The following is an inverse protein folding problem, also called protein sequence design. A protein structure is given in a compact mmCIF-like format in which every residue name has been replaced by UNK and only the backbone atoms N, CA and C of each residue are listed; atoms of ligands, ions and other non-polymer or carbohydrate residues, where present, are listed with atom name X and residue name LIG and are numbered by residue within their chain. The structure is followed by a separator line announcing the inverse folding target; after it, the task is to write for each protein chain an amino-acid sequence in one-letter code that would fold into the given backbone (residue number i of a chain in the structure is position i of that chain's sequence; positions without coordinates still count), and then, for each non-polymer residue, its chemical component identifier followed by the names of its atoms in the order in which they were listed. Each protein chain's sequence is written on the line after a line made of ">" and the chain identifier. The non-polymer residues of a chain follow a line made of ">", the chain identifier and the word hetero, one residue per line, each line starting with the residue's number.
data_IF_449207563719
#
_entry.id   IF_449207563719
#
_cell.length_a   1.000
_cell.length_b   1.000
_cell.length_c   1.000
_cell.angle_alpha   90.00
_cell.angle_beta   90.00
_cell.angle_gamma   90.00
#
_symmetry.space_group_name_H-M   'P 1'
#
loop_
_entity.id
_entity.type
_entity.pdbx_description
1 polymer ?
#
# COMPACT_ATOMS: atom_id res chain seq x y z
N UNK A 1 -14.77 23.49 -25.56
CA UNK A 1 -14.82 24.28 -24.07
C UNK A 1 -15.13 23.71 -23.07
N UNK A 2 -17.00 23.86 -22.91
CA UNK A 2 -17.26 23.36 -21.70
C UNK A 2 -17.24 21.96 -21.50
N UNK A 3 -17.26 20.34 -22.51
CA UNK A 3 -17.12 19.31 -21.93
C UNK A 3 -16.46 18.76 -21.42
N UNK A 4 -14.76 19.17 -21.46
CA UNK A 4 -13.84 18.85 -20.52
C UNK A 4 -13.79 19.16 -19.28
N UNK A 5 -14.00 20.49 -18.80
CA UNK A 5 -14.17 20.80 -17.69
C UNK A 5 -15.97 19.75 -17.35
N UNK A 6 -17.34 19.31 -17.47
CA UNK A 6 -17.64 18.78 -17.32
C UNK A 6 -18.01 17.16 -16.57
N UNK A 7 -16.74 16.93 -17.18
CA UNK A 7 -16.40 15.13 -16.94
C UNK A 7 -15.82 14.96 -15.41
N UNK A 8 -14.29 16.40 -15.56
CA UNK A 8 -13.96 16.09 -14.20
C UNK A 8 -14.53 16.40 -13.04
N UNK A 9 -15.40 17.33 -13.45
CA UNK A 9 -16.82 18.86 -12.72
C UNK A 9 -17.70 16.84 -12.44
N UNK A 10 -18.46 16.02 -13.13
CA UNK A 10 -19.38 15.42 -12.53
C UNK A 10 -18.78 14.20 -11.83
N UNK A 11 -17.75 14.30 -11.94
CA UNK A 11 -16.65 13.27 -10.84
C UNK A 11 -16.55 14.18 -9.61
N UNK A 12 -16.00 15.22 -9.81
CA UNK A 12 -16.32 15.82 -8.72
C UNK A 12 -17.65 16.32 -7.81
N UNK A 13 -18.91 16.70 -8.56
CA UNK A 13 -20.15 16.97 -8.30
C UNK A 13 -20.92 16.14 -7.42
N UNK A 14 -20.78 14.64 -7.59
CA UNK A 14 -21.44 13.55 -7.59
C UNK A 14 -21.48 12.94 -5.58
N UNK A 15 -20.57 13.77 -5.46
CA UNK A 15 -21.17 13.70 -3.87
C UNK A 15 -21.61 14.57 -3.34
N UNK A 16 -22.75 14.60 -2.51
CA UNK A 16 -23.85 15.41 -1.22
C UNK A 16 -22.90 15.90 -0.24
N UNK A 17 -23.19 17.06 -0.06
CA UNK A 17 -22.49 18.18 1.07
C UNK A 17 -22.88 18.39 2.46
N UNK A 18 -22.54 18.34 3.32
CA UNK A 18 -22.43 20.13 4.10
C UNK A 18 -21.34 21.00 4.50
N UNK A 19 -21.59 21.93 4.27
CA UNK A 19 -20.77 23.11 4.97
C UNK A 19 -19.54 23.47 5.11
N UNK A 20 -18.84 24.52 4.14
CA UNK A 20 -18.40 25.76 4.66
C UNK A 20 -17.28 26.08 5.72
N UNK A 21 -16.30 26.52 5.46
CA UNK A 21 -15.11 27.59 5.70
C UNK A 21 -14.16 27.41 5.51
N UNK A 22 -13.40 28.41 4.61
CA UNK A 22 -11.73 28.73 4.14
C UNK A 22 -10.65 28.45 5.68
N UNK A 23 -9.50 28.70 4.68
CA UNK A 23 -8.60 28.75 3.68
C UNK A 23 -6.89 27.53 3.54
N UNK A 24 -6.92 27.28 2.69
CA UNK A 24 -5.48 26.55 2.10
C UNK A 24 -4.83 26.93 2.71
N UNK A 25 -3.69 25.77 3.16
CA UNK A 25 -2.08 25.48 2.47
C UNK A 25 -2.02 24.12 1.73
N UNK A 26 -1.89 23.40 0.64
CA UNK A 26 -1.73 22.52 0.11
C UNK A 26 0.13 22.61 -0.81
N UNK A 27 0.75 21.98 0.52
CA UNK A 27 2.00 21.17 -0.32
C UNK A 27 2.22 19.30 0.20
N UNK A 28 2.55 19.02 -1.19
CA UNK A 28 2.22 17.34 -1.67
C UNK A 28 2.72 16.23 -0.25
N UNK A 29 1.76 15.31 0.22
CA UNK A 29 1.73 14.68 1.13
C UNK A 29 2.57 13.47 0.81
N UNK A 30 3.64 12.89 0.81
CA UNK A 30 4.52 11.54 0.68
C UNK A 30 3.89 11.11 2.85
N UNK A 31 3.54 9.91 2.70
CA UNK A 31 2.90 9.80 4.35
C UNK A 31 4.05 9.63 5.31
N UNK A 32 4.10 10.01 6.25
CA UNK A 32 5.28 9.50 7.54
C UNK A 32 4.83 8.28 7.94
N UNK A 33 5.96 7.59 7.96
CA UNK A 33 5.97 6.19 8.33
C UNK A 33 6.34 6.30 9.84
N UNK A 34 5.43 6.70 10.67
CA UNK A 34 5.64 6.33 12.18
C UNK A 34 5.68 5.01 12.69
N UNK A 35 6.42 4.62 13.30
CA UNK A 35 6.89 3.38 14.63
C UNK A 35 5.66 3.34 15.65
N UNK A 36 5.19 2.32 15.45
CA UNK A 36 4.43 1.79 16.63
C UNK A 36 5.31 2.46 18.27
N UNK A 37 4.45 3.30 18.79
CA UNK A 37 4.65 3.75 20.05
C UNK A 37 5.88 2.77 21.38
N UNK A 38 4.91 1.24 21.08
CA UNK A 38 5.82 0.06 22.24
C UNK A 38 6.54 -0.26 21.70
N UNK A 39 6.91 0.06 20.41
CA UNK A 39 8.31 -0.15 19.83
C UNK A 39 9.44 1.20 19.96
N UNK A 40 8.82 2.12 20.04
CA UNK A 40 9.71 3.26 20.44
C UNK A 40 10.23 3.08 21.99
N UNK A 41 9.45 2.29 22.85
CA UNK A 41 10.04 2.02 24.21
C UNK A 41 11.61 1.61 24.03
N UNK A 42 11.45 0.72 23.07
CA UNK A 42 12.57 -0.54 23.09
C UNK A 42 13.87 0.31 22.51
N UNK A 43 13.57 1.10 21.99
CA UNK A 43 14.68 1.84 21.40
C UNK A 43 15.90 2.62 21.89
N UNK A 44 17.32 2.42 22.07
CA UNK A 44 18.06 2.90 23.31
C UNK A 44 18.87 4.35 22.10
N UNK A 45 18.58 5.12 23.34
CA UNK A 45 19.58 6.52 22.93
C UNK A 45 20.85 5.88 22.96
N UNK A 46 21.94 6.37 22.46
CA UNK A 46 23.32 6.77 22.76
C UNK A 46 23.46 7.85 23.83
N UNK A 47 24.41 7.24 24.92
CA UNK A 47 24.68 8.45 26.38
C UNK A 47 25.68 9.71 25.31
N UNK A 48 25.10 10.63 25.89
CA UNK A 48 25.15 11.75 25.46
C UNK A 48 25.54 11.99 23.86
N UNK A 49 24.33 11.51 23.18
CA UNK A 49 23.97 12.09 21.96
C UNK A 49 23.11 13.61 22.30
N UNK A 50 23.82 14.53 21.47
CA UNK A 50 23.06 15.73 21.40
C UNK A 50 21.83 15.66 20.24
N UNK A 51 22.32 14.82 19.34
CA UNK A 51 21.78 14.73 17.89
C UNK A 51 20.10 13.80 18.00
N UNK A 52 19.68 13.73 19.50
CA UNK A 52 18.55 13.08 19.51
C UNK A 52 18.10 11.78 19.31
N UNK A 53 19.39 11.17 18.40
CA UNK A 53 19.44 9.78 17.28
C UNK A 53 18.99 8.30 18.86
N UNK A 54 17.74 7.95 18.20
CA UNK A 54 17.60 6.23 19.03
C UNK A 54 18.00 5.25 17.87
N UNK A 55 18.38 4.23 18.63
CA UNK A 55 19.16 2.85 17.43
C UNK A 55 18.10 1.62 18.12
N UNK A 56 17.62 0.80 17.23
CA UNK A 56 17.44 -0.25 17.27
C UNK A 56 18.90 -1.16 18.02
N UNK A 57 18.09 -2.65 18.06
CA UNK A 57 19.74 -3.39 18.45
C UNK A 57 20.52 -3.83 16.92
N UNK A 58 19.81 -3.67 15.91
CA UNK A 58 20.96 -3.62 14.61
C UNK A 58 21.70 -2.45 13.82
N UNK A 59 21.82 -0.98 15.31
CA UNK A 59 22.03 0.11 14.71
C UNK A 59 21.35 1.03 13.77
N UNK A 60 20.28 0.50 13.57
CA UNK A 60 19.09 1.10 12.82
C UNK A 60 19.38 2.71 13.51
N UNK A 61 18.72 3.77 12.65
CA UNK A 61 18.99 4.83 13.42
C UNK A 61 17.48 5.75 13.31
N UNK A 62 16.75 6.01 14.93
CA UNK A 62 15.39 6.57 14.64
C UNK A 62 15.52 7.73 14.93
N UNK A 63 14.09 8.66 14.92
CA UNK A 63 14.01 9.83 15.24
C UNK A 63 12.28 10.49 15.68
N UNK A 64 12.61 11.19 17.06
CA UNK A 64 11.31 12.03 17.59
C UNK A 64 11.13 12.96 16.66
N UNK A 65 9.95 12.97 15.63
CA UNK A 65 9.37 14.08 15.48
C UNK A 65 7.78 14.55 16.23
N UNK A 66 7.47 15.62 16.53
CA UNK A 66 6.64 15.98 16.52
C UNK A 66 4.92 15.13 17.28
N UNK A 67 4.93 14.15 15.96
CA UNK A 67 3.57 13.33 15.62
C UNK A 67 4.16 12.07 16.20
N UNK A 68 4.99 11.67 16.39
CA UNK A 68 5.78 10.33 16.89
C UNK A 68 7.51 9.90 16.15
N UNK A 69 7.54 8.48 16.25
CA UNK A 69 8.93 8.34 15.93
C UNK A 69 9.05 7.61 14.43
N UNK A 70 10.16 8.09 14.03
CA UNK A 70 9.84 7.87 12.63
C UNK A 70 11.81 7.23 12.05
N UNK A 71 11.68 6.32 11.41
CA UNK A 71 13.32 5.74 10.58
C UNK A 71 13.97 5.92 9.80
N UNK A 72 15.27 6.49 10.53
CA UNK A 72 15.53 7.29 9.46
C UNK A 72 17.00 7.47 8.66
N UNK A 73 17.36 7.05 7.37
CA UNK A 73 18.52 7.01 6.94
C UNK A 73 19.11 7.85 5.98
N UNK A 74 20.68 7.95 5.89
CA UNK A 74 21.64 9.33 5.46
C UNK A 74 21.35 8.68 3.71
N UNK A 75 20.92 9.76 2.60
CA UNK A 75 20.76 10.00 1.40
C UNK A 75 21.65 10.68 0.80
N UNK A 76 21.69 10.84 -0.58
CA UNK A 76 23.02 12.00 -1.20
C UNK A 76 22.74 13.46 -0.97
N UNK A 77 21.61 13.69 -0.24
CA UNK A 77 20.71 15.11 0.04
C UNK A 77 20.85 15.34 1.42
N UNK A 78 20.80 14.33 2.11
CA UNK A 78 21.03 14.67 3.60
C UNK A 78 20.22 13.28 4.08
N UNK A 79 19.39 13.67 5.61
CA UNK A 79 18.89 12.96 6.35
C UNK A 79 17.15 12.85 5.71
N UNK A 80 17.01 11.33 5.44
CA UNK A 80 15.27 11.21 5.25
C UNK A 80 14.98 9.90 5.99
N UNK A 81 13.39 10.43 5.88
CA UNK A 81 12.42 8.54 6.45
C UNK A 81 13.13 7.77 5.78
N UNK A 82 12.89 6.53 6.34
CA UNK A 82 12.99 5.26 5.87
C UNK A 82 12.08 4.06 6.04
N UNK A 83 12.41 2.96 6.01
CA UNK A 83 11.62 1.64 6.49
C UNK A 83 12.96 0.58 6.29
N UNK A 84 12.31 -0.70 7.03
CA UNK A 84 13.66 -1.62 7.11
C UNK A 84 13.86 -2.50 5.91
N UNK A 85 13.04 -2.52 4.99
CA UNK A 85 13.11 -2.90 3.76
C UNK A 85 13.90 -2.26 2.66
N UNK A 86 14.04 -0.70 2.50
CA UNK A 86 14.47 0.01 2.00
C UNK A 86 15.94 0.29 2.13
N UNK A 87 17.08 -0.02 0.48
CA UNK A 87 17.97 0.26 0.80
C UNK A 87 18.82 1.96 0.48
N UNK A 88 17.80 2.62 -0.17
CA UNK A 88 18.27 4.09 -0.28
C UNK A 88 17.06 4.75 0.18
N UNK A 89 16.89 5.56 0.88
CA UNK A 89 15.89 6.81 1.58
C UNK A 89 15.38 7.10 0.79
N UNK A 90 14.41 7.03 0.69
CA UNK A 90 13.36 8.09 -0.45
C UNK A 90 12.39 8.42 0.10
N UNK A 91 12.48 8.79 1.39
CA UNK A 91 11.20 9.45 2.50
C UNK A 91 11.14 10.85 2.71
N UNK A 92 10.25 11.74 3.22
CA UNK A 92 10.89 12.81 3.67
C UNK A 92 11.95 13.20 4.34
N UNK A 93 12.90 14.82 3.98
CA UNK A 93 13.31 15.12 4.67
C UNK A 93 13.43 15.87 5.85
N UNK A 94 14.45 15.35 6.60
CA UNK A 94 14.46 15.71 8.23
C UNK A 94 15.63 16.33 8.61
N UNK A 95 15.32 17.51 9.64
CA UNK A 95 16.61 18.10 10.39
C UNK A 95 16.41 17.87 12.08
N UNK A 96 17.32 17.76 12.41
CA UNK A 96 17.19 18.32 13.61
C UNK A 96 17.25 19.80 13.88
N UNK A 97 16.10 19.99 15.29
CA UNK A 97 15.46 20.93 15.73
C UNK A 97 17.08 21.75 16.22
N UNK A 98 17.37 22.83 15.90
CA UNK A 98 18.82 23.24 16.47
C UNK A 98 18.33 23.86 18.20
N UNK A 99 19.24 22.62 19.31
CA UNK A 99 19.01 22.95 20.61
C UNK A 99 18.17 22.12 21.12
N UNK A 100 17.56 20.85 20.26
CA UNK A 100 16.70 20.31 21.09
C UNK A 100 16.79 18.52 20.57
N UNK A 101 16.62 17.70 21.04
CA UNK A 101 16.65 16.16 20.62
C UNK A 101 15.51 15.74 19.61
N UNK A 102 14.33 16.48 19.29
CA UNK A 102 13.49 16.40 18.42
C UNK A 102 14.22 17.09 17.20
N UNK A 103 13.29 16.11 16.01
CA UNK A 103 13.55 16.16 14.22
C UNK A 103 12.45 16.96 14.04
N UNK A 104 12.50 17.59 13.08
CA UNK A 104 11.40 18.20 11.87
C UNK A 104 11.39 17.81 11.01
N UNK A 105 10.18 17.53 10.07
CA UNK A 105 10.49 18.00 8.33
C UNK A 105 10.44 19.13 7.73
N UNK A 106 11.60 18.52 6.89
CA UNK A 106 11.68 20.40 5.83
C UNK A 106 11.04 19.98 4.87
N UNK A 107 10.31 20.32 4.10
CA UNK A 107 10.05 21.02 2.86
C UNK A 107 11.17 21.63 2.33
N UNK A 108 11.47 21.91 1.14
CA UNK A 108 12.27 22.59 0.73
C UNK A 108 11.38 23.89 0.38
N UNK A 109 11.09 24.67 1.37
CA UNK A 109 11.20 26.07 1.95
C UNK A 109 10.94 26.02 3.09
N UNK A 110 11.66 26.27 4.04
CA UNK A 110 11.82 27.15 4.93
C UNK A 110 12.76 28.59 5.07
N UNK A 111 12.12 29.41 4.69
CA UNK A 111 12.75 31.20 5.79
C UNK A 111 11.40 31.15 6.83
N UNK A 112 11.59 30.82 7.95
CA UNK A 112 11.29 31.70 8.84
C UNK A 112 9.52 32.36 9.21
N UNK A 113 8.54 31.91 9.98
CA UNK A 113 8.26 33.21 11.45
C UNK A 113 7.92 31.63 12.41
N UNK A 114 7.96 32.11 14.01
CA UNK A 114 7.28 31.44 15.02
C UNK A 114 5.95 32.64 15.02
N UNK A 115 5.07 31.74 15.22
CA UNK A 115 4.58 31.91 16.88
C UNK A 115 2.90 30.74 17.47
N UNK A 116 2.49 30.71 18.54
CA UNK A 116 1.74 29.59 18.95
C UNK A 116 0.12 30.38 18.64
N UNK A 117 -0.51 29.39 18.55
CA UNK A 117 -2.05 28.99 19.65
C UNK A 117 -2.67 28.14 19.24
N UNK A 118 -3.10 27.57 20.49
CA UNK A 118 -3.69 26.33 20.88
C UNK A 118 -5.31 26.98 20.19
N UNK A 119 -5.77 25.38 19.23
CA UNK A 119 -7.29 25.57 19.20
C UNK A 119 -7.08 23.90 19.32
N UNK A 120 -8.22 23.23 20.47
CA UNK A 120 -8.65 21.75 20.24
C UNK A 120 -9.58 21.73 18.92
N UNK A 121 -9.67 20.89 18.10
CA UNK A 121 -10.61 20.66 17.92
C UNK A 121 -10.60 19.28 16.54
N UNK A 122 -11.48 18.68 16.82
CA UNK A 122 -11.71 16.88 16.66
C UNK A 122 -11.67 16.60 15.24
N UNK A 123 -10.70 15.62 14.94
CA UNK A 123 -10.22 15.18 13.91
C UNK A 123 -11.51 14.58 13.04
N UNK A 124 -11.68 14.81 11.82
CA UNK A 124 -12.63 13.50 11.26
C UNK A 124 -11.83 12.33 11.02
N UNK A 125 -12.68 11.80 10.87
CA UNK A 125 -12.68 10.15 10.03
C UNK A 125 -12.03 9.67 9.07
N UNK A 126 -10.22 10.01 9.09
CA UNK A 126 -9.51 9.40 8.23
C UNK A 126 -8.22 8.41 8.73
N UNK A 127 -7.87 7.53 8.84
CA UNK A 127 -6.66 6.84 9.37
C UNK A 127 -7.24 5.80 10.58
N UNK A 128 -8.05 5.13 10.55
CA UNK A 128 -8.03 4.27 11.71
C UNK A 128 -6.83 3.06 10.79
N UNK A 129 -6.26 2.47 11.73
CA UNK A 129 -5.37 1.46 11.82
C UNK A 129 -6.61 0.59 11.52
N UNK A 130 -6.12 -0.52 10.92
CA UNK A 130 -7.00 -1.92 10.79
C UNK A 130 -6.71 -2.66 12.07
N UNK A 131 -7.75 -2.24 13.26
CA UNK A 131 -7.38 -2.36 14.69
C UNK A 131 -8.15 -4.10 14.38
N UNK A 132 -7.61 -4.67 15.96
CA UNK A 132 -8.24 -6.10 16.08
C UNK A 132 -9.51 -6.24 15.71
N UNK A 133 -10.34 -5.04 16.08
CA UNK A 133 -11.64 -5.32 15.86
C UNK A 133 -12.49 -5.78 14.25
N UNK A 134 -11.72 -5.13 13.45
CA UNK A 134 -12.07 -5.36 11.89
C UNK A 134 -11.47 -7.31 11.82
N UNK A 135 -10.83 -7.29 12.07
CA UNK A 135 -10.43 -8.82 11.96
C UNK A 135 -11.59 -9.92 12.75
N UNK A 136 -12.01 -9.16 13.84
CA UNK A 136 -12.76 -9.72 14.66
C UNK A 136 -14.36 -9.98 14.23
N UNK A 137 -14.65 -8.62 13.41
CA UNK A 137 -15.90 -8.81 12.31
C UNK A 137 -16.03 -9.26 11.53
N UNK A 138 -14.47 -8.99 10.35
CA UNK A 138 -14.28 -10.56 9.11
C UNK A 138 -14.86 -11.67 9.59
N UNK A 139 -14.36 -11.75 10.96
CA UNK A 139 -14.63 -13.50 11.46
C UNK A 139 -16.36 -13.59 11.19
N UNK A 140 -16.61 -12.70 12.69
CA UNK A 140 -18.21 -12.91 12.46
C UNK A 140 -18.71 -12.73 11.65
N UNK A 141 -18.36 -12.27 10.12
CA UNK A 141 -18.71 -12.76 9.03
C UNK A 141 -18.96 -13.77 8.37
N UNK A 142 -17.86 -13.93 8.65
CA UNK A 142 -17.40 -15.56 7.95
C UNK A 142 -18.35 -16.45 8.63
N UNK A 143 -18.59 -16.66 10.02
CA UNK A 143 -18.74 -17.56 10.85
C UNK A 143 -20.50 -17.30 10.58
N UNK A 144 -20.94 -16.11 10.30
CA UNK A 144 -22.70 -16.35 10.14
C UNK A 144 -23.01 -16.84 8.44
N UNK A 145 -21.86 -16.87 7.53
CA UNK A 145 -22.42 -17.02 6.33
C UNK A 145 -22.23 -18.59 5.98
N UNK A 146 -21.87 -19.65 6.98
CA UNK A 146 -22.14 -20.72 6.53
C UNK A 146 -23.25 -21.46 6.23
N UNK A 147 -23.08 -22.43 5.68
CA UNK A 147 -23.51 -23.53 4.82
C UNK A 147 -22.77 -24.68 5.30
N UNK A 148 -23.15 -25.71 6.03
CA UNK A 148 -22.30 -26.78 6.41
C UNK A 148 -21.97 -27.61 5.74
N UNK A 149 -20.31 -26.99 5.58
CA UNK A 149 -19.69 -27.94 4.55
C UNK A 149 -19.09 -29.39 5.69
N UNK A 150 -18.63 -30.20 5.39
CA UNK A 150 -18.15 -31.31 6.26
C UNK A 150 -16.48 -31.10 5.80
N UNK A 151 -15.69 -30.32 6.61
CA UNK A 151 -14.32 -30.36 6.54
C UNK A 151 -13.64 -31.63 7.00
N UNK A 152 -12.43 -32.33 6.68
CA UNK A 152 -11.67 -33.41 7.25
C UNK A 152 -10.62 -32.45 8.14
N UNK A 153 -10.37 -31.39 7.97
CA UNK A 153 -9.25 -30.90 9.36
C UNK A 153 -9.75 -30.50 10.58
N UNK A 154 -10.97 -30.89 10.78
CA UNK A 154 -11.72 -30.71 12.14
C UNK A 154 -11.32 -31.62 13.70
N UNK A 155 -10.35 -30.23 13.80
CA UNK A 155 -9.67 -31.50 15.33
C UNK A 155 -8.37 -31.19 15.32
N UNK A 156 -7.66 -31.04 13.92
CA UNK A 156 -6.13 -31.39 13.79
C UNK A 156 -5.14 -30.53 15.00
N UNK A 157 -5.74 -29.36 15.40
CA UNK A 157 -5.45 -28.65 16.46
C UNK A 157 -5.58 -28.56 17.49
N UNK A 158 -6.33 -29.74 18.22
CA UNK A 158 -6.53 -30.21 19.21
C UNK A 158 -5.18 -30.86 20.42
N UNK A 159 -4.20 -31.48 18.81
CA UNK A 159 -3.37 -32.27 19.44
C UNK A 159 -2.19 -31.34 19.98
N UNK A 160 -1.95 -29.89 19.89
CA UNK A 160 -0.84 -29.32 19.77
C UNK A 160 -1.20 -28.25 20.72
N UNK A 161 -2.41 -28.79 21.84
CA UNK A 161 -2.28 -28.52 23.64
C UNK A 161 -0.98 -29.28 24.10
N UNK A 162 -0.89 -28.41 24.83
CA UNK A 162 0.43 -29.11 26.26
C UNK A 162 -0.46 -29.12 28.07
N UNK A 163 -0.22 -29.77 28.61
CA UNK A 163 -0.77 -30.14 29.61
C UNK A 163 -0.34 -28.54 30.61
N UNK A 164 0.94 -28.33 30.29
CA UNK A 164 1.60 -26.98 30.80
C UNK A 164 2.46 -25.38 30.27
N UNK A 165 1.65 -24.49 30.45
CA UNK A 165 1.86 -23.22 30.47
C UNK A 165 3.37 -23.57 29.42
N UNK A 166 3.65 -23.08 28.17
CA UNK A 166 5.24 -22.89 27.49
C UNK A 166 6.04 -22.32 28.45
N UNK A 167 7.29 -22.33 28.68
CA UNK A 167 8.18 -21.72 29.56
C UNK A 167 8.57 -20.31 28.38
N UNK A 168 8.18 -19.81 27.73
CA UNK A 168 8.52 -18.29 26.65
C UNK A 168 7.07 -18.28 25.81
N UNK A 169 6.82 -16.88 25.45
CA UNK A 169 6.00 -16.96 24.60
C UNK A 169 4.96 -16.81 24.95
N UNK A 170 3.33 -16.27 25.04
CA UNK A 170 1.88 -16.80 24.81
C UNK A 170 1.56 -17.46 24.56
N UNK A 171 -0.02 -17.88 25.56
CA UNK A 171 -0.68 -19.34 24.97
C UNK A 171 -2.29 -19.10 25.73
N UNK A 172 -3.18 -19.47 25.12
CA UNK A 172 -4.39 -19.46 25.36
C UNK A 172 -4.91 -21.11 26.50
N UNK A 173 -5.82 -20.76 27.32
CA UNK A 173 -6.04 -22.34 27.82
C UNK A 173 -7.31 -22.40 26.87
N UNK A 174 -7.72 -24.22 26.59
CA UNK A 174 -8.40 -24.65 26.14
C UNK A 174 -8.82 -25.63 26.62
N UNK A 175 -10.13 -26.08 27.15
CA UNK A 175 -9.98 -27.58 28.22
C UNK A 175 -9.00 -27.92 29.21
N UNK A 176 -8.25 -26.74 29.74
CA UNK A 176 -6.90 -27.51 30.58
C UNK A 176 -5.81 -27.55 29.84
N UNK A 177 -6.04 -27.24 28.61
CA UNK A 177 -4.36 -27.47 27.78
C UNK A 177 -4.32 -26.12 27.29
N UNK A 178 -2.62 -26.05 27.35
CA UNK A 178 -2.65 -24.94 26.90
C UNK A 178 -1.83 -25.08 25.67
N UNK A 179 -2.55 -23.73 24.55
CA UNK A 179 -1.88 -23.75 23.13
C UNK A 179 -1.01 -22.28 22.79
N UNK A 180 0.18 -22.78 22.48
CA UNK A 180 0.93 -21.46 21.70
C UNK A 180 0.28 -20.46 20.79
N UNK A 181 0.26 -19.75 21.28
CA UNK A 181 -0.32 -18.20 19.98
C UNK A 181 0.68 -17.68 19.46
N UNK A 182 0.98 -17.19 18.25
CA UNK A 182 1.74 -15.84 17.97
C UNK A 182 1.91 -14.73 18.68
N UNK A 183 3.07 -13.84 19.34
CA UNK A 183 3.11 -12.90 19.29
C UNK A 183 2.37 -11.81 18.62
N UNK A 184 1.34 -11.09 19.24
CA UNK A 184 0.63 -10.00 18.73
C UNK A 184 0.26 -9.42 19.95
N UNK A 185 -0.12 -8.17 20.03
CA UNK A 185 -0.45 -6.97 20.91
C UNK A 185 -1.94 -7.89 21.45
N UNK A 186 -2.12 -8.36 22.69
CA UNK A 186 -2.72 -8.39 23.59
C UNK A 186 -3.53 -7.62 24.59
N UNK A 187 -4.50 -6.52 23.98
CA UNK A 187 -5.43 -6.05 24.55
C UNK A 187 -6.65 -6.64 25.59
N UNK A 188 -6.82 -5.90 27.06
CA UNK A 188 -8.35 -6.47 27.60
C UNK A 188 -9.27 -6.83 27.06
N UNK A 189 -8.89 -6.34 25.84
CA UNK A 189 -10.41 -6.58 24.70
C UNK A 189 -10.39 -7.54 23.23
N UNK A 190 -8.51 -7.89 23.87
CA UNK A 190 -8.46 -9.17 22.55
C UNK A 190 -9.42 -10.05 22.25
N UNK A 191 -10.17 -10.43 21.31
CA UNK A 191 -11.29 -11.11 21.54
C UNK A 191 -10.67 -12.10 19.80
N UNK A 192 -10.06 -12.32 19.34
CA UNK A 192 -8.97 -12.87 18.45
C UNK A 192 -7.60 -13.32 18.80
N UNK A 193 -7.27 -14.52 18.47
CA UNK A 193 -5.67 -14.96 18.59
C UNK A 193 -5.08 -15.91 17.35
N UNK A 194 -4.31 -16.01 17.02
CA UNK A 194 -3.37 -16.88 16.05
C UNK A 194 -2.53 -17.93 16.59
N UNK A 195 -3.79 -19.00 17.19
CA UNK A 195 -2.93 -20.47 17.74
C UNK A 195 -1.78 -21.12 16.74
N UNK A 196 -0.79 -21.06 17.09
CA UNK A 196 0.50 -21.65 16.47
C UNK A 196 0.70 -23.37 15.98
N UNK A 197 0.69 -23.75 15.16
CA UNK A 197 0.96 -25.00 14.97
C UNK A 197 2.46 -24.93 15.37
N UNK A 198 2.88 -26.58 15.48
CA UNK A 198 4.04 -26.69 15.83
C UNK A 198 5.23 -26.83 15.46
N UNK A 199 5.06 -27.23 13.62
CA UNK A 199 5.62 -26.56 12.72
C UNK A 199 5.79 -25.45 11.76
N UNK A 200 4.91 -24.00 12.62
CA UNK A 200 5.22 -23.04 12.15
C UNK A 200 6.30 -22.04 11.94
N UNK A 201 6.87 -22.17 11.32
CA UNK A 201 8.54 -21.34 11.31
C UNK A 201 8.49 -20.50 9.94
N UNK A 202 7.56 -19.78 9.15
CA UNK A 202 8.11 -19.18 8.17
C UNK A 202 8.76 -17.61 8.74
N UNK A 203 9.82 -17.75 8.66
CA UNK A 203 10.86 -16.16 8.38
C UNK A 203 10.73 -15.05 7.53
N UNK A 204 10.10 -15.27 6.57
CA UNK A 204 10.27 -15.06 5.55
C UNK A 204 8.88 -15.50 4.45
N UNK A 205 9.02 -14.42 3.39
CA UNK A 205 7.27 -14.49 2.53
C UNK A 205 7.31 -16.20 1.62
N UNK A 206 9.07 -16.32 1.11
CA UNK A 206 8.92 -17.29 0.27
C UNK A 206 8.97 -18.67 1.08
N UNK A 207 9.10 -18.57 2.19
CA UNK A 207 8.67 -19.90 3.17
C UNK A 207 7.43 -19.76 3.47
N UNK A 208 6.77 -18.69 3.98
CA UNK A 208 5.12 -18.59 3.85
C UNK A 208 4.17 -18.98 2.59
N UNK A 209 4.71 -18.40 1.52
CA UNK A 209 4.08 -18.54 0.27
C UNK A 209 4.23 -20.31 0.00
N UNK A 210 5.48 -20.88 0.46
CA UNK A 210 5.79 -22.58 0.10
C UNK A 210 4.93 -23.21 0.98
N UNK A 211 4.70 -22.83 2.51
CA UNK A 211 3.93 -23.19 3.15
C UNK A 211 2.45 -23.83 2.91
N UNK A 212 1.81 -22.35 2.53
CA UNK A 212 0.30 -22.05 2.17
C UNK A 212 0.49 -22.82 0.72
N UNK A 213 1.29 -23.28 -0.04
CA UNK A 213 1.17 -23.94 -1.42
C UNK A 213 1.24 -25.20 -1.23
N UNK A 214 2.09 -26.09 -0.28
CA UNK A 214 2.77 -27.48 -0.47
C UNK A 214 1.74 -28.06 0.62
N UNK A 215 1.92 -27.55 2.12
CA UNK A 215 1.40 -27.80 3.15
C UNK A 215 1.23 -26.51 3.93
N UNK A 216 -0.43 -26.54 3.28
CA UNK A 216 -1.78 -25.52 4.13
C UNK A 216 -2.51 -25.91 5.77
N UNK A 217 -2.13 -26.87 5.90
CA UNK A 217 -2.73 -27.59 7.29
C UNK A 217 -1.73 -26.82 8.37
N UNK A 218 -0.44 -26.62 8.11
CA UNK A 218 1.03 -26.35 8.89
C UNK A 218 0.17 -24.50 9.33
N UNK A 219 -0.12 -24.07 8.49
CA UNK A 219 -0.75 -22.45 8.81
C UNK A 219 -1.50 -22.20 10.26
N UNK A 220 -1.05 -21.03 10.54
CA UNK A 220 -1.72 -20.76 12.43
C UNK A 220 -2.81 -20.71 12.11
N UNK A 221 -4.23 -21.17 13.56
CA UNK A 221 -5.54 -21.45 13.00
C UNK A 221 -5.97 -19.82 14.26
N UNK A 222 -7.16 -19.35 13.87
CA UNK A 222 -7.85 -18.38 14.32
C UNK A 222 -8.71 -19.35 15.82
N UNK A 223 -8.28 -18.34 17.19
CA UNK A 223 -9.27 -18.41 17.85
C UNK A 223 -9.74 -17.53 18.44
N UNK A 224 -11.25 -17.28 18.67
CA UNK A 224 -11.58 -16.06 18.95
C UNK A 224 -11.89 -16.60 20.75
N UNK A 225 -12.38 -15.69 21.38
CA UNK A 225 -12.61 -15.71 23.14
C UNK A 225 -14.34 -14.95 23.03
N UNK A 226 -15.36 -15.60 23.76
CA UNK A 226 -16.77 -15.87 23.52
C UNK A 226 -17.10 -16.86 24.86
N UNK A 227 -18.13 -15.19 25.62
CA UNK A 227 -18.34 -15.20 26.79
C UNK A 227 -17.15 -16.06 28.16
N UNK A 228 -15.96 -15.03 27.58
CA UNK A 228 -15.12 -15.87 28.66
C UNK A 228 -14.24 -16.64 28.26
N UNK A 229 -14.50 -17.42 27.25
CA UNK A 229 -13.79 -19.05 26.39
C UNK A 229 -13.51 -18.98 25.28
N UNK A 230 -12.40 -19.41 24.88
CA UNK A 230 -11.48 -19.44 23.81
C UNK A 230 -11.97 -20.45 23.13
N UNK A 231 -12.35 -20.60 21.66
CA UNK A 231 -12.57 -21.67 20.87
C UNK A 231 -11.89 -21.18 19.45
N UNK A 232 -11.25 -22.53 19.17
CA UNK A 232 -10.64 -22.40 17.72
C UNK A 232 -11.28 -22.54 16.65
N UNK A 233 -11.45 -21.78 15.28
CA UNK A 233 -12.32 -21.69 14.41
C UNK A 233 -11.98 -22.90 13.25
N UNK A 234 -11.99 -24.54 13.27
CA UNK A 234 -11.51 -25.18 12.83
C UNK A 234 -11.90 -25.34 11.22
N UNK A 235 -12.77 -25.06 10.73
CA UNK A 235 -13.18 -24.53 9.69
C UNK A 235 -12.67 -23.32 8.34
N UNK A 236 -12.02 -22.69 9.47
CA UNK A 236 -12.18 -21.53 8.76
C UNK A 236 -10.15 -20.87 8.77
N UNK A 237 -10.01 -21.02 7.84
CA UNK A 237 -8.00 -21.03 8.22
C UNK A 237 -7.86 -19.98 7.32
N UNK A 238 -7.00 -19.01 7.81
CA UNK A 238 -6.60 -17.79 8.17
C UNK A 238 -6.50 -17.26 6.41
N UNK A 239 -5.87 -18.71 5.92
CA UNK A 239 -5.51 -18.28 4.51
C UNK A 239 -6.01 -19.58 3.75
N UNK A 240 -7.03 -19.46 2.58
CA UNK A 240 -7.61 -20.36 1.91
C UNK A 240 -6.84 -20.32 0.56
N UNK A 241 -5.67 -19.82 0.18
CA UNK A 241 -4.88 -19.55 -0.88
C UNK A 241 -3.17 -19.39 -0.69
N UNK A 242 -2.40 -19.79 -1.12
CA UNK A 242 -1.07 -19.03 -1.41
C UNK A 242 -0.78 -17.45 -1.28
N UNK A 243 -0.38 -16.42 -1.01
CA UNK A 243 -0.31 -15.01 -0.84
C UNK A 243 -0.36 -14.66 -2.61
N UNK A 244 0.29 -15.22 -3.58
CA UNK A 244 0.99 -14.71 -4.93
C UNK A 244 -0.73 -15.26 -5.53
N UNK A 245 -1.29 -16.53 -5.06
CA UNK A 245 -2.47 -16.92 -5.82
C UNK A 245 -3.75 -15.42 -5.09
N UNK A 246 -3.63 -15.43 -4.30
CA UNK A 246 -4.59 -14.32 -3.44
C UNK A 246 -4.62 -12.94 -4.60
N UNK A 247 -3.16 -12.53 -5.27
CA UNK A 247 -2.94 -11.36 -5.55
C UNK A 247 -3.29 -11.70 -7.18
N UNK A 248 -3.38 -12.84 -7.58
CA UNK A 248 -3.31 -13.46 -9.23
C UNK A 248 -5.08 -13.47 -9.17
N UNK A 249 -5.27 -13.86 -8.36
CA UNK A 249 -7.42 -14.02 -8.57
C UNK A 249 -8.07 -12.76 -8.08
N UNK A 250 -7.16 -11.30 -7.69
CA UNK A 250 -7.82 -10.33 -7.33
C UNK A 250 -7.17 -9.41 -8.71
N UNK A 251 -6.33 -9.27 -9.01
CA UNK A 251 -5.92 -8.71 -9.94
C UNK A 251 -6.06 -9.56 -11.38
N UNK A 252 -6.36 -9.31 -12.63
CA UNK A 252 -6.74 -9.53 -13.67
C UNK A 252 -5.72 -9.31 -14.55
N UNK A 253 -4.91 -10.49 -15.38
CA UNK A 253 -3.70 -10.32 -16.54
C UNK A 253 -2.75 -9.40 -15.84
N UNK A 254 -1.80 -9.61 -14.47
CA UNK A 254 -0.94 -9.33 -13.82
C UNK A 254 0.48 -10.53 -14.26
N UNK A 255 1.20 -10.44 -14.69
CA UNK A 255 1.96 -11.48 -15.06
C UNK A 255 2.32 -12.21 -13.22
N UNK A 256 2.68 -13.51 -13.67
CA UNK A 256 2.90 -14.24 -12.55
C UNK A 256 4.15 -13.82 -11.65
N UNK A 257 4.99 -13.02 -11.43
CA UNK A 257 6.24 -12.34 -10.97
C UNK A 257 5.24 -11.05 -10.59
N UNK A 258 5.03 -9.89 -11.21
CA UNK A 258 3.84 -8.63 -10.58
C UNK A 258 3.36 -9.29 -9.64
N UNK A 259 2.51 -10.42 -9.35
CA UNK A 259 1.58 -11.06 -8.35
C UNK A 259 2.15 -11.61 -7.27
N UNK A 260 3.36 -12.09 -7.18
CA UNK A 260 4.70 -12.56 -6.17
C UNK A 260 5.07 -11.39 -5.76
N UNK A 261 5.42 -10.16 -6.68
CA UNK A 261 5.94 -8.94 -5.76
C UNK A 261 5.02 -8.60 -4.97
N UNK A 262 4.12 -8.35 -5.56
CA UNK A 262 2.99 -7.49 -4.91
C UNK A 262 2.63 -8.09 -3.45
N UNK A 263 2.36 -9.17 -3.83
CA UNK A 263 1.75 -10.34 -2.52
C UNK A 263 3.56 -10.33 -1.69
N UNK A 264 4.26 -10.47 -1.67
CA UNK A 264 5.66 -10.08 -1.21
C UNK A 264 5.86 -8.80 -0.48
N UNK A 265 5.43 -7.41 -1.31
CA UNK A 265 5.30 -6.42 -0.80
C UNK A 265 4.69 -5.85 0.05
N UNK A 266 3.11 -6.92 0.56
CA UNK A 266 2.23 -7.00 1.59
C UNK A 266 2.67 -7.71 3.14
N UNK A 267 3.25 -8.93 2.52
CA UNK A 267 3.88 -9.54 3.63
C UNK A 267 4.63 -8.74 4.54
N UNK A 268 5.83 -8.34 3.38
CA UNK A 268 6.77 -7.81 4.09
C UNK A 268 6.54 -6.38 5.03
N UNK A 269 5.44 -5.34 4.73
CA UNK A 269 5.22 -4.25 5.31
C UNK A 269 4.28 -4.60 6.43
N UNK A 270 3.52 -5.93 6.53
CA UNK A 270 2.98 -6.56 7.79
C UNK A 270 4.20 -7.20 8.78
N UNK A 271 5.32 -7.68 8.23
CA UNK A 271 6.05 -8.16 8.95
C UNK A 271 6.88 -6.83 9.95
N UNK A 272 7.48 -7.68 11.06
CA UNK A 272 8.55 -7.36 11.78
C UNK A 272 10.00 -7.85 11.55
N UNK A 273 11.01 -6.98 11.66
CA UNK A 273 12.48 -7.60 11.32
C UNK A 273 12.94 -8.76 12.55
N UNK A 274 12.01 -9.55 12.82
CA UNK A 274 12.09 -10.78 13.45
C UNK A 274 11.07 -12.04 12.86
N UNK A 275 10.38 -11.33 11.73
CA UNK A 275 9.23 -12.17 11.29
C UNK A 275 8.21 -11.81 11.67
N UNK A 276 7.09 -12.36 10.93
CA UNK A 276 5.60 -12.47 11.07
C UNK A 276 5.08 -12.12 12.00
N UNK A 277 4.45 -11.73 13.02
CA UNK A 277 3.35 -12.29 14.05
C UNK A 277 1.93 -11.71 13.76
N UNK A 278 1.30 -12.15 14.91
CA UNK A 278 -0.10 -12.27 14.78
C UNK A 278 -0.90 -11.16 14.22
N UNK A 279 -0.50 -9.90 14.52
CA UNK A 279 -1.28 -8.76 13.95
C UNK A 279 -0.55 -8.91 12.45
N UNK A 280 0.73 -8.90 12.35
CA UNK A 280 0.78 -8.84 10.59
C UNK A 280 0.42 -10.28 9.66
N UNK A 281 -0.22 -11.00 10.60
CA UNK A 281 -1.05 -11.90 9.63
C UNK A 281 -2.60 -11.63 9.39
N UNK A 282 -2.69 -10.80 10.59
CA UNK A 282 -3.88 -10.15 10.06
C UNK A 282 -4.21 -8.91 9.44
N UNK A 283 -2.84 -8.45 9.57
CA UNK A 283 -3.15 -7.26 8.24
C UNK A 283 -3.27 -8.07 6.81
N UNK A 284 -2.33 -8.82 6.61
CA UNK A 284 -1.83 -9.43 5.52
C UNK A 284 -3.17 -10.38 4.98
N UNK A 285 -4.11 -11.26 5.82
CA UNK A 285 -5.13 -12.06 5.33
C UNK A 285 -6.32 -10.81 5.19
N UNK A 286 -6.86 -9.88 6.24
CA UNK A 286 -7.72 -8.78 5.62
C UNK A 286 -7.44 -8.07 4.17
N UNK A 287 -5.78 -7.75 3.94
CA UNK A 287 -5.49 -6.70 2.79
C UNK A 287 -6.25 -8.24 2.01
N UNK A 288 -5.94 -9.48 1.72
CA UNK A 288 -5.68 -10.10 0.43
C UNK A 288 -7.55 -10.55 0.24
N UNK A 289 -8.28 -10.67 1.22
CA UNK A 289 -9.56 -10.89 1.44
C UNK A 289 -10.49 -9.44 0.97
N UNK A 290 -9.94 -8.49 1.24
CA UNK A 290 -10.61 -6.91 0.95
C UNK A 290 -10.21 -6.82 -0.66
N UNK A 291 -9.19 -7.54 -0.86
CA UNK A 291 -8.74 -7.39 -2.51
C UNK A 291 -9.43 -8.12 -3.20
N UNK A 292 -9.66 -9.61 -2.58
CA UNK A 292 -11.03 -10.59 -3.71
C UNK A 292 -12.25 -9.91 -3.54
N UNK A 293 -12.27 -9.50 -2.57
CA UNK A 293 -13.91 -9.03 -2.14
C UNK A 293 -14.54 -7.36 -2.14
N UNK A 294 -14.13 -6.55 -2.55
CA UNK A 294 -13.67 -5.06 -2.10
C UNK A 294 -15.29 -4.22 -1.65
N UNK A 295 -16.40 -5.16 -1.88
CA UNK A 295 -17.46 -4.60 -1.01
C UNK A 295 -18.34 -5.28 -0.03
N UNK A 296 -17.54 -6.74 0.47
CA UNK A 296 -18.05 -7.12 1.44
C UNK A 296 -17.05 -6.69 2.65
N UNK A 297 -15.70 -6.67 2.26
CA UNK A 297 -14.27 -6.58 3.32
C UNK A 297 -14.19 -5.12 3.54
N UNK A 298 -13.67 -4.91 4.74
CA UNK A 298 -13.34 -3.66 4.76
C UNK A 298 -11.78 -3.75 4.45
N UNK A 299 -11.86 -2.46 4.11
CA UNK A 299 -10.20 -1.91 3.33
C UNK A 299 -9.05 -2.06 4.26
N UNK A 300 -7.49 -2.81 4.09
CA UNK A 300 -7.24 -2.52 5.32
C UNK A 300 -6.38 -1.06 5.20
N UNK A 301 -5.51 -0.83 6.37
CA UNK A 301 -4.92 0.79 6.98
C UNK A 301 -3.43 0.29 6.16
N UNK A 302 -2.88 1.35 6.17
CA UNK A 302 -1.69 1.69 6.09
C UNK A 302 -1.14 1.98 4.48
N UNK A 303 -2.24 2.41 3.65
CA UNK A 303 -2.43 2.23 2.07
C UNK A 303 -1.80 0.86 1.58
N UNK A 304 -2.26 -0.29 1.79
CA UNK A 304 -2.59 -1.72 1.58
C UNK A 304 -3.46 -2.13 0.88
N UNK A 305 -4.77 -1.18 0.58
CA UNK A 305 -5.66 -1.49 0.16
C UNK A 305 -5.61 -1.34 -1.34
N UNK A 306 -4.55 -0.67 -2.36
CA UNK A 306 -4.58 -0.65 -3.36
C UNK A 306 -2.83 -0.35 -3.99
N UNK A 307 -2.72 -1.85 -4.97
CA UNK A 307 -1.75 -2.09 -5.30
C UNK A 307 -0.56 -0.98 -6.04
N UNK A 308 -1.54 0.29 -6.69
CA UNK A 308 -0.81 1.41 -7.77
C UNK A 308 -0.03 2.06 -6.72
N UNK A 309 -0.86 2.17 -5.26
CA UNK A 309 -0.22 3.13 -4.47
C UNK A 309 1.11 2.51 -3.53
N UNK A 310 1.06 1.41 -3.78
CA UNK A 310 2.10 0.39 -3.10
C UNK A 310 3.53 0.63 -3.93
N UNK A 311 3.71 1.30 -5.16
CA UNK A 311 4.42 1.32 -6.14
C UNK A 311 5.67 2.54 -5.31
N UNK A 312 6.85 2.45 -5.54
CA UNK A 312 7.84 3.67 -5.27
C UNK A 312 7.67 4.44 -6.59
N UNK A 313 7.88 5.68 -6.18
CA UNK A 313 7.98 6.64 -6.58
C UNK A 313 9.12 6.97 -7.15
N UNK A 314 9.80 6.23 -8.78
CA UNK A 314 10.70 6.45 -9.51
C UNK A 314 11.16 7.96 -9.65
N UNK A 315 12.64 8.53 -9.82
CA UNK A 315 12.62 9.75 -10.09
C UNK A 315 13.16 9.90 -11.76
N UNK A 316 13.18 10.64 -11.78
CA UNK A 316 13.39 11.00 -13.20
C UNK A 316 14.80 11.97 -13.75
N UNK A 317 16.17 11.15 -14.54
CA UNK A 317 17.11 11.73 -14.68
C UNK A 317 17.10 12.75 -15.59
N UNK A 318 18.17 13.63 -15.94
CA UNK A 318 18.15 14.93 -16.85
C UNK A 318 17.98 13.85 -17.98
N UNK A 319 17.57 14.13 -19.68
CA UNK A 319 17.63 13.82 -20.74
C UNK A 319 18.99 14.76 -21.72
N UNK A 320 19.09 13.83 -22.36
CA UNK A 320 19.89 14.94 -23.66
C UNK A 320 19.12 15.82 -23.97
N UNK A 321 18.25 16.38 -24.20
CA UNK A 321 17.28 17.70 -24.68
C UNK A 321 16.80 18.50 -23.49
N UNK A 322 17.16 19.53 -24.11
CA UNK A 322 16.67 20.41 -22.68
C UNK A 322 15.44 20.72 -22.46
N UNK A 323 14.87 20.37 -21.01
CA UNK A 323 13.70 20.04 -20.63
C UNK A 323 12.84 18.83 -20.79
N UNK A 324 13.86 17.75 -21.52
CA UNK A 324 13.29 16.12 -21.47
C UNK A 324 13.86 15.73 -19.90
N UNK A 325 13.66 14.88 -19.31
CA UNK A 325 13.72 13.80 -18.55
C UNK A 325 13.45 12.21 -19.06
N UNK A 326 14.36 11.38 -18.30
CA UNK A 326 14.59 10.15 -18.58
C UNK A 326 14.51 9.37 -17.61
N UNK A 327 13.39 8.21 -17.80
CA UNK A 327 13.40 7.68 -16.36
C UNK A 327 13.11 6.36 -17.15
N UNK A 328 14.21 5.76 -16.15
CA UNK A 328 14.71 4.23 -16.35
C UNK A 328 13.73 3.39 -15.47
N UNK A 329 13.03 2.24 -16.36
CA UNK A 329 12.44 1.15 -15.79
C UNK A 329 13.49 0.46 -14.92
N UNK A 330 12.44 -0.18 -14.02
CA UNK A 330 12.68 -1.27 -12.93
C UNK A 330 13.27 -2.30 -13.81
N UNK A 331 14.13 -3.00 -13.27
CA UNK A 331 14.42 -4.70 -13.76
C UNK A 331 13.35 -5.17 -13.74
N UNK A 332 12.83 -6.19 -15.03
CA UNK A 332 11.78 -6.95 -15.00
C UNK A 332 12.28 -8.10 -14.28
N UNK A 333 13.58 -8.36 -13.87
CA UNK A 333 13.85 -9.75 -13.23
C UNK A 333 13.22 -9.67 -11.84
N UNK A 334 13.10 -7.97 -11.06
CA UNK A 334 13.57 -8.00 -9.96
C UNK A 334 12.92 -8.59 -9.00
N UNK A 335 12.83 -8.80 -8.12
CA UNK A 335 11.96 -9.95 -6.96
C UNK A 335 11.39 -8.87 -5.51
N UNK A 336 11.14 -7.38 -6.31
CA UNK A 336 10.97 -6.15 -5.14
C UNK A 336 9.66 -5.64 -5.94
N UNK A 337 8.93 -5.33 -4.96
CA UNK A 337 7.48 -4.15 -5.92
C UNK A 337 8.40 -3.08 -6.20
N UNK A 338 8.39 -2.73 -7.94
CA UNK A 338 8.90 -1.86 -8.33
C UNK A 338 8.16 -1.06 -9.69
N UNK A 339 7.15 -1.94 -10.17
CA UNK A 339 6.54 -1.97 -11.30
C UNK A 339 5.34 -3.01 -10.91
N UNK A 340 4.52 -3.07 -11.94
CA UNK A 340 3.08 -3.77 -12.05
C UNK A 340 3.62 -4.27 -13.82
N UNK A 341 3.66 -5.41 -14.13
CA UNK A 341 4.03 -6.20 -15.09
C UNK A 341 2.89 -6.84 -15.48
N UNK A 342 2.08 -6.65 -16.50
CA UNK A 342 0.81 -7.46 -16.94
C UNK A 342 1.03 -8.65 -18.25
N UNK A 343 0.76 -9.82 -18.94
CA UNK A 343 1.46 -10.78 -19.48
C UNK A 343 0.38 -10.54 -20.81
N UNK A 344 0.58 -10.07 -21.83
CA UNK A 344 -0.39 -10.19 -22.96
C UNK A 344 -0.92 -11.21 -23.50
N UNK A 345 -0.34 -12.30 -23.05
CA UNK A 345 -1.30 -13.86 -23.32
C UNK A 345 -2.53 -14.19 -22.61
N UNK A 346 -2.55 -13.37 -21.79
CA UNK A 346 -4.13 -13.05 -20.70
C UNK A 346 -5.04 -12.25 -21.52
N UNK A 347 -4.97 -11.51 -22.44
CA UNK A 347 -5.81 -10.80 -23.17
C UNK A 347 -5.74 -11.12 -24.86
N UNK A 348 -5.82 -11.67 -25.18
CA UNK A 348 -5.16 -11.77 -26.56
C UNK A 348 -5.78 -11.05 -27.94
N UNK A 349 -7.48 -10.81 -27.64
CA UNK A 349 -7.86 -10.01 -28.41
C UNK A 349 -7.28 -8.58 -28.80
N UNK A 350 -7.20 -7.83 -27.01
CA UNK A 350 -6.92 -6.88 -26.97
C UNK A 350 -5.60 -6.47 -27.48
N UNK A 351 -4.75 -7.38 -27.06
CA UNK A 351 -2.89 -7.47 -27.77
C UNK A 351 -3.02 -7.49 -29.40
N UNK A 352 -3.79 -8.78 -29.86
CA UNK A 352 -3.94 -8.55 -31.34
C UNK A 352 -4.30 -7.41 -32.06
N UNK A 353 -5.29 -6.59 -31.61
CA UNK A 353 -5.81 -5.22 -32.06
C UNK A 353 -4.63 -4.35 -31.91
N UNK A 354 -3.76 -4.20 -30.69
CA UNK A 354 -2.71 -3.29 -30.97
C UNK A 354 -1.62 -3.55 -31.42
N UNK A 355 -1.11 -4.40 -31.74
CA UNK A 355 -0.05 -5.74 -32.67
C UNK A 355 -0.04 -5.05 -34.07
N UNK A 356 -1.58 -5.48 -34.40
CA UNK A 356 -1.64 -5.14 -35.60
C UNK A 356 -1.29 -3.75 -36.00
N UNK A 357 -1.48 -2.84 -35.51
CA UNK A 357 -1.42 -1.36 -35.58
C UNK A 357 -1.18 -0.22 -33.90
N UNK A 358 0.07 -0.75 -33.80
CA UNK A 358 0.76 -0.09 -32.25
C UNK A 358 1.10 1.51 -32.43
N UNK A 359 -0.39 1.91 -32.60
CA UNK A 359 -0.44 3.45 -32.16
C UNK A 359 -0.59 3.97 -30.83
N UNK A 360 -0.65 5.42 -30.98
CA UNK A 360 -1.70 5.96 -29.48
C UNK A 360 -2.56 5.59 -28.92
N UNK A 361 -3.67 5.39 -29.89
CA UNK A 361 -5.18 5.31 -29.90
C UNK A 361 -5.43 3.71 -29.39
N UNK A 362 -4.53 2.77 -30.33
CA UNK A 362 -4.70 1.27 -29.62
C UNK A 362 -3.94 0.92 -28.33
N UNK A 363 -3.10 1.76 -28.12
CA UNK A 363 -1.93 1.66 -26.57
C UNK A 363 -3.69 2.05 -25.41
N UNK A 364 -4.08 3.36 -26.11
CA UNK A 364 -4.68 3.67 -24.75
C UNK A 364 -6.17 2.84 -24.60
N UNK A 365 -6.43 2.31 -25.66
CA UNK A 365 -7.65 1.31 -25.91
C UNK A 365 -7.37 0.12 -24.75
N UNK A 366 -6.30 -0.47 -25.14
CA UNK A 366 -5.37 -1.22 -23.89
C UNK A 366 -5.56 -1.56 -23.04
N UNK A 367 -4.89 0.34 -22.70
CA UNK A 367 -4.72 0.13 -20.95
C UNK A 367 -6.41 0.54 -20.50
N UNK A 368 -7.34 1.24 -20.96
CA UNK A 368 -8.42 0.96 -20.51
C UNK A 368 -9.00 0.29 -20.05
N UNK A 369 -8.92 -0.95 -21.63
CA UNK A 369 -10.16 -2.24 -20.71
C UNK A 369 -8.75 -2.65 -19.94
N UNK A 370 -7.64 -2.50 -19.73
CA UNK A 370 -6.72 -3.28 -18.51
C UNK A 370 -7.31 -3.00 -17.23
N UNK A 371 -7.47 -1.64 -17.50
CA UNK A 371 -7.57 -0.78 -15.83
C UNK A 371 -9.13 -1.04 -15.72
N UNK A 372 -10.39 -0.91 -16.54
CA UNK A 372 -12.06 -1.88 -16.38
C UNK A 372 -11.60 -3.09 -15.68
N UNK A 373 -11.11 -4.01 -16.27
CA UNK A 373 -10.78 -4.96 -16.36
C UNK A 373 -10.71 -5.18 -14.59
N UNK A 374 -9.38 -4.77 -13.71
CA UNK A 374 -9.26 -4.83 -12.78
C UNK A 374 -10.30 -3.81 -11.69
N UNK A 375 -11.43 -3.05 -12.30
CA UNK A 375 -12.28 -2.53 -11.72
C UNK A 375 -11.66 -1.12 -11.21
N UNK A 376 -11.22 -0.44 -12.02
CA UNK A 376 -11.11 0.63 -12.34
C UNK A 376 -12.14 1.36 -13.06
N UNK A 377 -12.46 2.45 -13.01
CA UNK A 377 -13.56 3.87 -13.75
C UNK A 377 -12.45 4.72 -14.49
N UNK A 378 -12.36 4.40 -15.91
CA UNK A 378 -11.32 5.65 -16.46
C UNK A 378 -12.28 6.67 -17.01
N UNK A 379 -11.91 8.19 -16.81
CA UNK A 379 -12.64 9.06 -17.27
C UNK A 379 -12.36 9.32 -18.39
N UNK A 380 -13.55 9.80 -19.42
CA UNK A 380 -13.39 10.12 -20.90
C UNK A 380 -12.07 10.89 -21.27
N UNK A 381 -11.86 10.52 -22.52
CA UNK A 381 -10.30 11.52 -22.82
C UNK A 381 -10.47 12.78 -22.52
N UNK A 382 -9.69 13.75 -22.39
CA UNK A 382 -9.30 14.98 -21.78
C UNK A 382 -8.58 15.53 -22.63
N UNK A 383 -9.09 16.09 -24.12
CA UNK A 383 -7.87 16.97 -25.10
C UNK A 383 -7.00 17.63 -24.71
N UNK A 384 -6.99 18.12 -23.05
CA UNK A 384 -5.84 18.94 -22.84
C UNK A 384 -4.69 17.91 -22.18
N UNK A 385 -5.30 16.86 -21.40
CA UNK A 385 -4.15 15.65 -20.67
C UNK A 385 -2.73 15.67 -22.31
N UNK A 386 -1.68 15.86 -21.97
CA UNK A 386 -0.79 15.66 -22.43
C UNK A 386 0.01 14.18 -22.54
N UNK A 387 0.73 13.71 -23.60
CA UNK A 387 1.42 12.29 -22.93
C UNK A 387 -0.17 11.17 -23.39
N UNK A 388 -1.03 11.23 -24.06
CA UNK A 388 -2.23 10.64 -24.08
C UNK A 388 -2.79 10.04 -22.57
N UNK A 389 -2.51 11.00 -21.65
CA UNK A 389 -2.55 10.51 -20.21
C UNK A 389 -4.24 9.59 -20.06
N UNK A 390 -4.25 8.82 -18.91
CA UNK A 390 -5.37 8.52 -18.66
C UNK A 390 -5.54 8.92 -17.30
N UNK A 391 -6.98 9.21 -16.99
CA UNK A 391 -7.31 9.67 -15.24
C UNK A 391 -8.44 8.93 -14.85
N UNK A 392 -8.13 7.62 -13.80
CA UNK A 392 -8.79 6.95 -13.48
C UNK A 392 -8.80 6.67 -11.92
N UNK A 393 -10.06 6.53 -10.99
CA UNK A 393 -10.02 6.27 -10.19
C UNK A 393 -10.25 4.30 -9.54
N UNK A 394 -10.50 4.26 -8.43
CA UNK A 394 -10.82 2.90 -7.90
C UNK A 394 -12.46 3.25 -7.36
N UNK A 395 -13.37 2.76 -7.13
CA UNK A 395 -14.44 3.23 -6.39
C UNK A 395 -14.21 2.71 -5.04
N UNK A 396 -14.66 3.30 -3.95
CA UNK A 396 -14.17 3.17 -2.41
C UNK A 396 -12.74 3.49 -2.04
N UNK A 397 -11.92 3.75 -2.86
CA UNK A 397 -10.42 4.31 -2.79
C UNK A 397 -10.20 5.74 -2.98
N UNK A 398 -9.70 6.32 -2.03
CA UNK A 398 -9.19 7.84 -1.86
C UNK A 398 -8.40 8.00 -2.72
N UNK A 399 -8.44 7.18 -3.91
CA UNK A 399 -6.60 8.05 -4.63
C UNK A 399 -7.12 7.89 -6.38
N UNK A 400 -6.64 9.34 -6.69
CA UNK A 400 -6.84 9.42 -8.22
C UNK A 400 -5.30 9.02 -8.67
N UNK A 401 -5.46 8.34 -10.33
CA UNK A 401 -4.62 7.90 -10.91
C UNK A 401 -4.43 8.94 -12.48
N UNK A 402 -3.75 9.24 -12.63
CA UNK A 402 -3.06 9.56 -13.77
C UNK A 402 -1.87 9.35 -14.71
N UNK A 403 -2.30 8.25 -15.75
CA UNK A 403 -1.12 7.40 -16.36
C UNK A 403 -0.64 7.96 -17.58
N UNK A 404 0.12 8.06 -17.86
CA UNK A 404 0.83 8.32 -18.67
C UNK A 404 1.39 7.55 -20.04
N UNK A 405 1.25 7.42 -21.41
CA UNK A 405 1.98 6.64 -22.20
C UNK A 405 2.66 7.15 -23.36
N UNK A 406 3.93 7.23 -22.93
CA UNK A 406 4.88 7.98 -24.06
C UNK A 406 5.21 6.53 -24.40
N UNK A 407 6.24 6.99 -25.87
CA UNK A 407 7.03 5.67 -26.68
C UNK A 407 7.86 5.37 -25.57
N UNK A 408 7.82 4.04 -25.23
CA UNK A 408 9.48 3.26 -24.59
C UNK A 408 9.93 2.68 -25.49
N UNK A 409 11.48 2.83 -25.41
CA UNK A 409 12.30 2.73 -25.77
C UNK A 409 13.64 1.64 -25.15
N UNK A 410 13.61 0.61 -25.70
CA UNK A 410 14.52 0.01 -24.39
C UNK A 410 13.90 -0.38 -23.07
N UNK A 411 14.95 -0.13 -22.37
CA UNK A 411 14.29 0.24 -20.37
C UNK A 411 14.08 1.52 -20.27
N UNK A 412 14.61 2.55 -21.42
CA UNK A 412 14.22 3.88 -21.20
C UNK A 412 12.66 4.56 -21.33
N UNK A 413 12.12 5.63 -20.08
CA UNK A 413 11.09 6.34 -21.21
C UNK A 413 11.06 7.89 -21.24
N UNK A 414 11.42 8.75 -22.12
CA UNK A 414 11.23 9.82 -22.61
C UNK A 414 10.31 10.66 -21.65
N UNK A 415 11.04 11.76 -20.96
CA UNK A 415 9.40 12.27 -19.92
C UNK A 415 9.63 13.62 -20.46
N UNK A 416 8.64 14.30 -20.62
CA UNK A 416 8.62 15.59 -21.78
C UNK A 416 8.01 16.35 -20.53
N UNK A 417 7.05 15.93 -19.67
CA UNK A 417 6.57 16.39 -18.41
C UNK A 417 6.37 16.44 -17.11
N UNK A 418 7.18 17.30 -16.12
CA UNK A 418 7.48 16.89 -14.46
C UNK A 418 5.55 16.14 -14.35
N UNK A 419 5.88 15.56 -13.61
CA UNK A 419 4.84 14.53 -12.41
C UNK A 419 3.65 15.58 -11.73
N UNK A 420 2.64 15.80 -11.96
CA UNK A 420 2.14 17.00 -11.48
C UNK A 420 1.53 17.94 -12.38
N UNK A 421 2.07 18.04 -13.49
CA UNK A 421 2.08 19.50 -14.66
C UNK A 421 0.62 19.04 -14.73
N UNK A 422 0.29 17.93 -15.24
CA UNK A 422 -1.42 18.50 -15.81
C UNK A 422 -2.00 19.48 -14.84
N UNK A 423 -2.05 19.52 -13.52
CA UNK A 423 -3.41 19.87 -12.68
C UNK A 423 -2.43 21.36 -12.55
N UNK A 424 -0.96 21.72 -12.83
CA UNK A 424 -0.47 22.93 -12.78
C UNK A 424 -0.59 23.57 -13.58
N UNK A 425 -1.14 23.25 -15.03
CA UNK A 425 -0.89 23.95 -16.36
C UNK A 425 -1.63 24.83 -16.34
N UNK A 426 -0.82 26.53 -16.76
CA UNK A 426 -2.07 27.32 -16.66
C UNK A 426 -2.63 27.75 -17.91
N UNK A 427 -3.11 26.71 -18.97
CA UNK A 427 -4.01 26.81 -19.99
C UNK A 427 -5.12 26.13 -19.35
N UNK A 428 -5.10 25.17 -18.60
CA UNK A 428 -5.95 23.95 -17.66
C UNK A 428 -6.86 24.93 -16.67
N UNK A 429 -5.43 25.79 -16.09
CA UNK A 429 -6.34 26.45 -14.78
C UNK A 429 -7.41 27.90 -15.52
N UNK A 430 -6.37 28.08 -15.95
CA UNK A 430 -7.68 29.31 -16.32
C UNK A 430 -8.51 29.24 -17.62
N UNK A 431 -8.93 27.64 -18.06
CA UNK A 431 -10.52 27.04 -18.87
C UNK A 431 -11.02 26.78 -17.76
N UNK A 432 -10.56 26.66 -16.23
CA UNK A 432 -11.71 25.96 -14.47
C UNK A 432 -12.47 27.71 -14.07
N UNK A 433 -13.29 27.66 -14.36
CA UNK A 433 -14.60 29.08 -13.54
C UNK A 433 -13.28 28.50 -11.86
N UNK A 434 -13.95 30.18 -11.18
CA UNK A 434 -13.38 29.80 -10.01
C UNK A 434 -13.78 28.73 -8.50
N UNK A 435 -15.20 28.85 -8.89
CA UNK A 435 -16.00 27.33 -8.26
C UNK A 435 -15.22 26.11 -8.71
N UNK A 436 -14.93 25.72 -9.86
CA UNK A 436 -14.81 24.85 -10.24
C UNK A 436 -13.51 24.30 -9.76
N UNK A 437 -12.38 25.40 -9.74
CA UNK A 437 -11.45 25.39 -9.14
C UNK A 437 -10.92 25.17 -7.58
N UNK A 438 -11.93 25.97 -7.07
CA UNK A 438 -12.00 25.48 -5.69
C UNK A 438 -12.99 24.20 -5.48
N UNK A 439 -13.75 23.81 -5.70
CA UNK A 439 -13.84 22.09 -5.61
C UNK A 439 -12.97 20.69 -6.36
N UNK A 440 -12.25 21.31 -7.21
CA UNK A 440 -10.71 20.78 -7.66
C UNK A 440 -10.05 20.40 -6.26
N UNK A 441 -9.74 21.80 -6.01
CA UNK A 441 -8.36 22.04 -4.79
C UNK A 441 -9.06 21.39 -3.85
N UNK A 442 -10.59 20.94 -3.44
CA UNK A 442 -11.01 20.53 -2.65
C UNK A 442 -10.73 18.78 -2.54
N UNK A 443 -11.50 18.26 -3.70
CA UNK A 443 -11.33 17.18 -4.05
C UNK A 443 -9.73 16.25 -3.47
N UNK A 444 -8.90 16.93 -4.51
CA UNK A 444 -7.38 16.57 -4.43
C UNK A 444 -7.00 16.49 -2.61
N UNK A 445 -7.50 17.35 -2.38
CA UNK A 445 -7.02 17.65 -0.69
C UNK A 445 -7.25 16.68 0.25
N UNK A 446 -8.41 15.59 -0.06
CA UNK A 446 -9.28 14.42 0.16
C UNK A 446 -8.70 13.16 -0.26
N UNK A 447 -7.79 13.04 -1.96
CA UNK A 447 -7.25 11.84 -2.22
C UNK A 447 -5.68 11.72 -2.40
N UNK A 448 -5.42 10.89 -2.45
CA UNK A 448 -3.62 10.60 -2.37
C UNK A 448 -3.86 10.63 -4.26
N UNK A 449 -3.21 11.54 -5.06
CA UNK A 449 -2.84 11.52 -6.83
C UNK A 449 -1.74 11.10 -6.77
N UNK A 450 -1.97 9.77 -7.58
CA UNK A 450 -0.34 9.06 -7.64
C UNK A 450 -0.36 9.33 -9.49
N UNK A 451 0.98 9.39 -10.06
CA UNK A 451 1.44 9.61 -11.28
C UNK A 451 2.12 8.31 -11.83
N UNK A 452 1.47 8.28 -12.73
CA UNK A 452 2.01 6.80 -13.18
C UNK A 452 2.66 6.72 -14.68
N UNK A 453 3.38 5.74 -15.05
CA UNK A 453 3.60 5.97 -16.49
C UNK A 453 3.53 4.80 -17.11
N UNK A 454 3.22 4.03 -17.94
CA UNK A 454 3.25 2.65 -18.55
C UNK A 454 3.06 2.75 -20.21
N UNK A 455 3.35 1.78 -20.49
CA UNK A 455 3.60 1.03 -22.13
C UNK A 455 3.71 -0.26 -22.20
N UNK A 456 4.29 -0.36 -23.47
CA UNK A 456 4.47 -1.94 -24.07
C UNK A 456 6.08 -1.84 -23.69
N UNK A 457 6.82 -2.73 -23.14
CA UNK A 457 8.29 -2.91 -22.85
C UNK A 457 8.32 -3.82 -24.28
N UNK A 458 9.52 -4.43 -24.69
CA UNK A 458 10.53 -4.95 -25.62
C UNK A 458 11.66 -6.20 -24.72
N UNK A 459 11.17 -6.40 -24.01
CA UNK A 459 12.23 -7.85 -22.85
C UNK A 459 12.78 -8.29 -23.78
N UNK A 460 12.37 -8.97 -25.11
CA UNK A 460 13.71 -9.95 -26.03
C UNK A 460 12.86 -9.57 -27.41
N UNK A 461 13.39 -10.46 -28.64
CA UNK A 461 13.17 -10.10 -29.99
C UNK A 461 11.38 -10.70 -30.21
N UNK A 462 10.98 -11.60 -29.17
CA UNK A 462 9.68 -12.19 -29.36
C UNK A 462 9.19 -11.74 -28.29
N UNK A 463 9.55 -11.43 -26.61
CA UNK A 463 8.83 -11.25 -25.81
C UNK A 463 8.77 -9.97 -25.11
N UNK A 464 7.17 -9.39 -24.78
CA UNK A 464 6.99 -7.88 -24.82
C UNK A 464 5.92 -8.25 -23.65
N UNK A 465 5.53 -6.99 -22.18
CA UNK A 465 5.19 -6.89 -21.70
C UNK A 465 4.77 -5.52 -21.61
N UNK A 466 3.48 -5.33 -20.65
CA UNK A 466 2.61 -4.22 -20.52
C UNK A 466 3.35 -3.84 -19.26
N UNK A 467 3.61 -2.78 -18.76
CA UNK A 467 3.88 -2.26 -17.34
C UNK A 467 3.15 -1.18 -16.98
N UNK A 468 3.15 -1.08 -15.75
CA UNK A 468 2.93 0.58 -14.73
C UNK A 468 3.61 0.51 -13.97
N UNK A 469 4.43 1.98 -13.60
CA UNK A 469 5.52 2.00 -12.58
C UNK A 469 4.95 3.90 -12.34
N UNK A 470 5.45 3.61 -10.93
CA UNK A 470 4.76 5.17 -10.36
C UNK A 470 6.27 6.25 -10.46
N UNK A 471 6.19 7.65 -10.51
CA UNK A 471 6.68 8.42 -11.39
C UNK A 471 6.25 9.52 -9.77
N UNK A 472 7.69 9.95 -9.84
CA UNK A 472 7.34 11.51 -8.80
C UNK A 472 8.55 11.38 -7.65
#
# INVERSE_FOLDING_TARGET
>A
MARATDSIQQHALASEPPASHSPSNSEGSSETIFINPVFATQLKRKRDSEEGFLYDKRNKTYVELHEGIVMIGYGADGWRQTYAGESTPTGRKVEQIPGSTLWREIDVAQSAAVSALHSTQSMPAAQRSPELSDASTLIENLVSRQTAALDLSAGLWQNWGRSNRPDSGESIEIDGLHYPILAQNLGSESGLVYVQHPGFTPDRFDAFENMLRDEPSRQPMWARKRDGHWQVLDGYPPFEMSPSQYVATAFRHLSERSSSNLARAVFDRASLPTGINGDGLSVVSLTYRHWLDRVNNVAPGFGLAEPLLMLPKLSTAPGSTAGAGLLALPDYNSSVLQRLDFDPSEFPAQWATYTAQPNALNLRALFINLLQDNGYSVAPPVDMLVENALVFHRPGIAGLFILKLPLVSGDQVPRYTAPGSNFADPDFLAGLGADNKRHLDQYLSQVEVAHLVGGVQRLSADTRTLFIVREG
#
